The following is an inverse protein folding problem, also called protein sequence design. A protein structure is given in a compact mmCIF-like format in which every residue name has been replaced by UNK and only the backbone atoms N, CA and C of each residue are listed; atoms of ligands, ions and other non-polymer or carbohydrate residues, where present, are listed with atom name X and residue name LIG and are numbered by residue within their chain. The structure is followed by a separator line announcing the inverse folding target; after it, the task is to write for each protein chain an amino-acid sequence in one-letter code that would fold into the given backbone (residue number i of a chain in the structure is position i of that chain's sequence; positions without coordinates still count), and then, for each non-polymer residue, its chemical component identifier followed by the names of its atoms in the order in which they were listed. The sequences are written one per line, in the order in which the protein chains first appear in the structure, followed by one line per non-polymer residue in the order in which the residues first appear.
data_IF_765308823852
#
_entry.id   IF_765308823852
#
_cell.length_a   1.000
_cell.length_b   1.000
_cell.length_c   1.000
_cell.angle_alpha   90.00
_cell.angle_beta   90.00
_cell.angle_gamma   90.00
#
_symmetry.space_group_name_H-M   'P 1'
#
loop_
_entity.id
_entity.type
_entity.pdbx_description
1 polymer ?
#
# COMPACT_ATOMS: atom_id res chain seq x y z
N UNK A 1 26.38 2.81 8.10
CA UNK A 1 25.46 3.18 8.52
C UNK A 1 25.35 2.23 10.55
N UNK A 2 25.95 2.84 11.34
CA UNK A 2 25.74 2.48 12.44
C UNK A 2 24.56 2.03 13.25
N UNK A 3 24.14 0.61 13.51
CA UNK A 3 22.33 1.01 13.57
C UNK A 3 22.08 1.70 15.37
N UNK A 4 24.01 1.38 16.10
CA UNK A 4 23.51 2.26 17.31
C UNK A 4 23.50 3.47 17.37
N UNK A 5 22.94 4.35 16.33
CA UNK A 5 22.82 5.61 16.37
C UNK A 5 21.08 6.55 16.94
N UNK A 6 20.71 5.13 17.20
CA UNK A 6 19.75 5.17 17.61
C UNK A 6 19.16 5.15 19.22
N UNK A 7 20.32 4.34 19.84
CA UNK A 7 20.85 4.53 21.07
C UNK A 7 21.44 5.92 21.66
N UNK A 8 22.68 6.19 20.80
CA UNK A 8 23.46 7.25 21.12
C UNK A 8 22.98 8.73 21.21
N UNK A 9 21.96 8.59 20.07
CA UNK A 9 21.35 10.25 20.14
C UNK A 9 20.44 10.67 20.71
N UNK A 10 20.59 12.30 21.40
CA UNK A 10 19.56 12.56 21.96
C UNK A 10 18.20 12.43 21.41
N UNK A 11 16.75 12.26 22.14
CA UNK A 11 15.57 11.90 21.79
C UNK A 11 15.16 12.37 21.20
N UNK A 12 15.18 13.75 21.16
CA UNK A 12 14.31 15.05 20.22
C UNK A 12 14.77 15.30 18.54
N UNK A 13 16.63 15.37 18.55
CA UNK A 13 16.63 15.58 17.23
C UNK A 13 16.76 13.61 16.46
N UNK A 14 16.93 12.83 17.35
CA UNK A 14 16.64 11.39 16.58
C UNK A 14 15.40 11.34 16.07
N UNK A 15 14.16 11.37 16.66
CA UNK A 15 12.70 11.70 16.65
C UNK A 15 12.41 12.54 15.55
N UNK A 16 12.78 13.78 15.47
CA UNK A 16 13.06 14.75 14.12
C UNK A 16 13.67 13.90 13.28
N UNK A 17 14.67 13.40 13.42
CA UNK A 17 15.71 12.92 11.80
C UNK A 17 14.33 11.73 11.52
N UNK A 18 14.12 10.76 11.88
CA UNK A 18 13.23 9.86 11.56
C UNK A 18 11.86 10.11 11.15
N UNK A 19 11.53 11.40 11.92
CA UNK A 19 9.59 11.53 11.14
C UNK A 19 9.41 12.67 10.16
N UNK A 20 10.72 12.98 9.85
CA UNK A 20 10.47 13.92 8.72
C UNK A 20 10.35 13.05 7.26
N UNK A 21 11.31 12.32 7.21
CA UNK A 21 11.17 11.14 6.07
C UNK A 21 10.11 10.79 5.74
N UNK A 22 8.97 10.59 6.60
CA UNK A 22 7.88 9.79 6.97
C UNK A 22 7.09 10.93 6.53
N UNK A 23 7.31 12.08 7.35
CA UNK A 23 6.11 13.48 6.91
C UNK A 23 5.83 13.54 5.27
N UNK A 24 7.17 13.71 4.73
CA UNK A 24 7.64 14.17 3.50
C UNK A 24 6.68 12.97 2.74
N UNK A 25 7.33 11.73 2.85
CA UNK A 25 6.86 10.78 2.38
C UNK A 25 5.08 10.47 2.30
N UNK A 26 4.35 10.61 3.52
CA UNK A 26 3.18 10.77 3.45
C UNK A 26 2.54 11.75 2.39
N UNK A 27 3.30 13.47 2.66
CA UNK A 27 2.71 14.47 1.32
C UNK A 27 2.77 14.40 0.33
N UNK A 28 4.04 13.35 -0.50
CA UNK A 28 4.16 13.13 -1.86
C UNK A 28 3.16 12.26 -1.77
N UNK A 29 2.65 11.17 -0.88
CA UNK A 29 1.61 10.03 -1.25
C UNK A 29 0.59 10.61 -1.73
N UNK A 30 0.01 11.47 -0.46
CA UNK A 30 -1.47 12.60 -0.90
C UNK A 30 -1.47 13.48 -2.15
N UNK A 31 -0.22 13.82 -2.80
CA UNK A 31 -0.12 14.56 -3.68
C UNK A 31 -0.10 13.98 -4.59
N UNK A 32 0.67 12.53 -5.03
CA UNK A 32 -0.04 11.38 -5.72
C UNK A 32 -1.14 10.97 -6.22
N UNK A 33 -2.17 10.61 -5.01
CA UNK A 33 -3.42 10.48 -4.87
C UNK A 33 -4.19 11.54 -6.10
N UNK A 34 -3.88 12.90 -5.38
CA UNK A 34 -4.79 13.47 -6.00
C UNK A 34 -4.42 14.02 -7.74
N UNK A 35 -3.20 13.94 -7.97
CA UNK A 35 -2.54 13.93 -9.56
C UNK A 35 -3.00 12.67 -10.16
N UNK A 36 -3.13 11.35 -9.71
CA UNK A 36 -3.81 10.26 -10.19
C UNK A 36 -5.44 10.41 -10.65
N UNK A 37 -6.28 11.18 -9.54
CA UNK A 37 -7.49 11.72 -9.27
C UNK A 37 -7.87 12.73 -10.69
N UNK A 38 -7.30 13.59 -10.54
CA UNK A 38 -6.96 14.76 -11.43
C UNK A 38 -7.31 13.68 -13.36
N UNK A 39 -6.06 12.74 -13.53
CA UNK A 39 -5.95 12.72 -14.49
C UNK A 39 -6.99 11.34 -14.94
N UNK A 40 -7.70 10.60 -13.89
CA UNK A 40 -8.60 9.49 -14.38
C UNK A 40 -9.88 10.49 -14.51
N UNK A 41 -10.77 11.51 -13.81
CA UNK A 41 -11.39 12.66 -14.02
C UNK A 41 -11.55 13.30 -15.26
N UNK A 42 -9.91 13.32 -16.30
CA UNK A 42 -10.15 14.01 -17.95
C UNK A 42 -10.68 13.15 -18.60
N UNK A 43 -11.00 11.67 -17.89
CA UNK A 43 -11.25 10.08 -18.68
C UNK A 43 -12.45 10.40 -18.74
N UNK A 44 -13.32 10.36 -17.85
CA UNK A 44 -15.17 10.87 -18.00
C UNK A 44 -15.83 11.23 -16.58
N UNK A 45 -16.66 11.49 -16.49
CA UNK A 45 -17.09 11.29 -14.93
C UNK A 45 -17.85 10.09 -14.47
N UNK A 46 -18.03 9.33 -15.77
CA UNK A 46 -18.81 7.77 -15.46
C UNK A 46 -16.86 7.03 -14.71
N UNK A 47 -15.79 7.28 -15.55
CA UNK A 47 -14.28 6.69 -15.05
C UNK A 47 -13.75 7.31 -13.57
N UNK A 48 -14.03 8.64 -13.30
CA UNK A 48 -14.01 8.97 -11.84
C UNK A 48 -15.06 8.41 -10.90
N UNK A 49 -16.66 7.77 -11.37
CA UNK A 49 -17.39 7.39 -10.05
C UNK A 49 -16.93 6.18 -10.03
N UNK A 50 -16.80 5.07 -10.88
CA UNK A 50 -15.72 3.55 -10.92
C UNK A 50 -14.98 3.69 -9.88
N UNK A 51 -13.92 4.93 -10.02
CA UNK A 51 -12.41 4.76 -8.90
C UNK A 51 -12.96 5.04 -7.89
N UNK A 52 -14.16 6.16 -7.50
CA UNK A 52 -14.58 6.47 -6.36
C UNK A 52 -15.60 5.24 -5.95
N UNK A 53 -15.91 4.11 -6.57
CA UNK A 53 -16.86 2.84 -5.77
C UNK A 53 -15.97 2.05 -5.61
N UNK A 54 -14.68 1.85 -6.38
CA UNK A 54 -13.59 0.97 -6.18
C UNK A 54 -12.79 1.36 -4.96
N UNK A 55 -12.76 2.32 -4.50
CA UNK A 55 -11.68 2.94 -3.33
C UNK A 55 -11.94 2.10 -2.34
N UNK A 56 -13.28 1.84 -1.61
CA UNK A 56 -12.83 0.89 -0.37
C UNK A 56 -12.66 -0.08 -0.27
N UNK A 57 -12.61 -0.69 -1.39
CA UNK A 57 -12.11 -2.41 -1.52
C UNK A 57 -10.38 -1.73 -1.08
N UNK A 58 -9.97 -0.93 -2.41
CA UNK A 58 -8.20 -0.91 -2.00
C UNK A 58 -8.03 -0.61 -0.75
N UNK A 59 -8.32 0.48 -0.04
CA UNK A 59 -8.47 1.13 1.19
C UNK A 59 -8.73 -0.29 2.14
N UNK A 60 -9.50 -0.96 1.88
CA UNK A 60 -9.31 -2.33 2.43
C UNK A 60 -7.91 -2.89 3.05
N UNK A 61 -7.46 -3.25 1.45
CA UNK A 61 -6.41 -4.17 0.92
C UNK A 61 -5.27 -3.65 1.57
N UNK A 62 -5.37 -1.93 1.65
CA UNK A 62 -4.16 -0.81 1.82
C UNK A 62 -4.04 -1.31 3.61
N UNK A 63 -5.30 -1.30 4.49
CA UNK A 63 -5.49 -1.22 5.87
C UNK A 63 -5.00 -2.84 6.09
N UNK A 64 -5.18 -3.93 5.64
CA UNK A 64 -4.54 -4.95 5.63
C UNK A 64 -3.12 -4.95 6.10
N UNK A 65 -3.07 -4.44 4.57
CA UNK A 65 -1.09 -4.60 3.81
C UNK A 65 -0.58 -3.39 5.36
N UNK A 66 -0.83 -2.19 5.77
CA UNK A 66 -0.47 -1.78 6.40
C UNK A 66 -0.47 -1.69 8.05
N UNK A 67 -1.44 -2.50 8.46
CA UNK A 67 -1.67 -2.78 9.92
C UNK A 67 -0.82 -4.01 10.40
N UNK A 68 -1.12 -5.01 9.51
CA UNK A 68 0.20 -5.99 9.43
C UNK A 68 1.86 -5.82 9.44
N UNK A 69 1.89 -4.55 8.58
CA UNK A 69 3.69 -3.76 8.55
C UNK A 69 4.01 -3.48 9.54
N UNK A 70 2.69 -2.51 10.59
CA UNK A 70 2.88 -2.10 11.63
C UNK A 70 2.92 -3.48 13.13
N UNK A 71 2.85 -4.34 12.91
CA UNK A 71 2.72 -5.84 13.87
C UNK A 71 4.28 -6.06 13.55
N UNK A 72 4.43 -6.20 12.06
CA UNK A 72 5.99 -6.35 11.55
C UNK A 72 6.74 -5.59 12.34
N UNK A 73 6.75 -4.22 12.02
CA UNK A 73 7.65 -3.19 12.33
C UNK A 73 7.72 -3.22 13.79
N UNK A 74 6.79 -3.19 14.82
CA UNK A 74 6.97 -3.31 16.36
C UNK A 74 7.47 -5.03 17.07
N UNK A 75 7.31 -5.56 16.08
CA UNK A 75 8.10 -7.09 16.54
C UNK A 75 9.60 -6.91 16.30
N UNK A 76 9.93 -6.96 15.08
CA UNK A 76 11.14 -6.51 14.79
C UNK A 76 11.96 -5.59 15.51
N UNK A 77 11.37 -4.59 15.71
CA UNK A 77 12.30 -3.35 16.27
C UNK A 77 12.51 -3.79 18.00
N UNK A 78 11.43 -4.21 18.34
CA UNK A 78 11.20 -5.05 19.87
C UNK A 78 12.68 -5.91 19.88
N UNK A 79 12.53 -6.79 19.11
CA UNK A 79 13.90 -7.82 18.52
C UNK A 79 15.20 -7.43 18.92
N UNK A 80 15.32 -5.76 17.99
CA UNK A 80 16.65 -5.95 17.59
C UNK A 80 17.00 -4.78 19.05
N UNK A 81 16.01 -3.94 19.90
CA UNK A 81 16.22 -3.40 20.97
C UNK A 81 16.36 -4.51 21.83
N UNK A 82 16.54 -5.51 21.99
CA UNK A 82 16.89 -6.58 22.73
C UNK A 82 18.06 -7.29 22.47
N UNK A 83 18.66 -6.78 21.31
CA UNK A 83 19.74 -7.41 21.18
C UNK A 83 19.60 -9.06 20.49
N UNK A 84 18.63 -9.29 19.95
CA UNK A 84 18.10 -10.70 19.65
C UNK A 84 17.88 -10.42 17.93
N UNK A 85 18.93 -10.04 17.51
CA UNK A 85 19.29 -10.36 15.89
C UNK A 85 18.32 -11.76 15.50
N UNK A 86 18.70 -12.74 15.78
CA UNK A 86 17.96 -14.17 15.34
C UNK A 86 16.63 -13.93 15.38
N UNK A 87 16.09 -13.87 16.70
CA UNK A 87 14.72 -13.50 16.30
C UNK A 87 13.99 -12.15 15.85
N UNK A 88 14.59 -11.30 15.48
CA UNK A 88 14.46 -10.03 14.33
C UNK A 88 13.94 -10.68 13.22
N UNK A 89 15.20 -11.40 12.64
CA UNK A 89 15.14 -12.36 11.38
C UNK A 89 14.19 -13.47 10.90
N UNK A 90 13.78 -14.25 11.92
CA UNK A 90 12.41 -14.74 11.90
C UNK A 90 11.16 -13.97 12.21
N UNK A 91 11.18 -12.83 12.68
CA UNK A 91 9.95 -11.91 12.79
C UNK A 91 9.55 -11.57 11.05
N UNK A 92 10.82 -11.31 10.59
CA UNK A 92 11.03 -10.70 8.95
C UNK A 92 10.49 -11.96 8.25
N UNK A 93 11.20 -12.88 8.63
CA UNK A 93 11.16 -14.35 7.68
C UNK A 93 9.54 -14.61 7.50
N UNK A 94 8.88 -15.18 8.76
CA UNK A 94 7.50 -15.17 9.02
C UNK A 94 6.63 -14.15 8.37
N UNK A 95 6.85 -12.75 8.72
CA UNK A 95 6.22 -11.93 8.23
C UNK A 95 6.19 -11.65 6.92
N UNK A 96 7.23 -12.73 6.06
CA UNK A 96 7.45 -11.99 4.89
C UNK A 96 6.45 -13.15 4.12
N UNK A 97 6.61 -14.40 4.86
CA UNK A 97 5.54 -15.56 3.89
C UNK A 97 4.30 -15.31 4.54
N UNK A 98 3.52 -14.61 5.54
CA UNK A 98 2.12 -14.24 5.86
C UNK A 98 1.73 -13.26 5.23
N UNK A 99 2.32 -11.92 4.60
CA UNK A 99 2.17 -11.18 4.05
C UNK A 99 1.97 -11.56 2.69
N UNK A 100 2.78 -12.54 1.72
CA UNK A 100 2.71 -13.33 0.56
C UNK A 100 0.89 -13.87 0.46
N UNK A 101 1.21 -15.15 1.76
CA UNK A 101 -0.20 -15.43 1.67
C UNK A 101 -1.76 -14.36 1.87
N UNK A 102 -1.78 -12.89 3.14
CA UNK A 102 -2.37 -12.26 2.69
C UNK A 102 -2.20 -11.93 0.83
N UNK A 103 -1.34 -11.28 0.45
CA UNK A 103 -1.63 -11.11 -1.17
C UNK A 103 -1.95 -12.06 -1.99
N UNK A 104 -1.89 -13.10 -1.72
CA UNK A 104 -2.61 -14.13 -2.59
C UNK A 104 -4.00 -14.44 -1.86
N UNK A 105 -4.42 -14.11 -0.93
CA UNK A 105 -5.91 -14.00 -0.30
C UNK A 105 -6.84 -12.79 -0.84
N UNK A 106 -5.91 -11.76 -0.69
CA UNK A 106 -6.81 -10.36 -0.91
C UNK A 106 -7.23 -10.66 -2.53
N UNK A 107 -5.71 -10.72 -3.24
CA UNK A 107 -5.95 -10.89 -4.73
C UNK A 107 -7.01 -11.59 -5.04
N UNK A 108 -7.34 -12.62 -4.78
CA UNK A 108 -8.49 -13.75 -5.13
C UNK A 108 -9.62 -13.34 -4.79
N UNK A 109 -9.91 -12.74 -3.11
CA UNK A 109 -11.32 -12.01 -2.81
C UNK A 109 -11.54 -10.59 -3.56
N UNK A 110 -10.70 -9.73 -3.53
CA UNK A 110 -11.16 -8.33 -4.26
C UNK A 110 -11.91 -9.26 -5.61
N UNK A 111 -10.68 -9.55 -5.91
CA UNK A 111 -11.66 -9.80 -7.34
C UNK A 111 -12.62 -10.95 -7.77
N UNK A 112 -12.96 -11.41 -7.11
CA UNK A 112 -14.10 -12.50 -7.00
C UNK A 112 -15.16 -11.75 -6.36
N UNK A 113 -15.45 -10.78 -5.57
CA UNK A 113 -16.11 -10.20 -4.88
C UNK A 113 -16.65 -8.50 -5.91
N UNK A 114 -15.54 -7.50 -6.30
CA UNK A 114 -15.45 -6.26 -7.08
C UNK A 114 -16.42 -6.14 -7.94
N UNK A 115 -17.29 -6.94 -8.32
CA UNK A 115 -18.10 -6.63 -9.96
C UNK A 115 -19.58 -6.79 -8.99
N UNK A 116 -19.50 -7.66 -7.84
CA UNK A 116 -20.95 -7.81 -6.84
C UNK A 116 -20.98 -6.61 -5.73
N UNK A 117 -20.16 -5.93 -5.71
CA UNK A 117 -19.74 -4.90 -4.65
C UNK A 117 -20.11 -3.94 -5.49
N UNK A 118 -19.57 -3.40 -6.78
CA UNK A 118 -20.25 -2.42 -7.90
C UNK A 118 -21.93 -2.46 -8.04
N UNK A 119 -22.37 -3.50 -8.39
CA UNK A 119 -23.76 -3.55 -8.92
C UNK A 119 -24.33 -3.29 -7.55
N UNK A 120 -23.95 -3.39 -6.15
CA UNK A 120 -24.48 -2.74 -5.05
C UNK A 120 -25.01 -1.42 -4.80
N UNK A 121 -24.03 -0.62 -5.89
CA UNK A 121 -23.84 0.76 -5.24
C UNK A 121 -24.23 1.58 -6.70
N UNK A 122 -24.06 1.03 -7.74
CA UNK A 122 -24.41 1.71 -9.48
C UNK A 122 -25.25 0.69 -9.85
N UNK A 123 -26.49 1.13 -10.90
CA UNK A 123 -27.00 0.62 -12.06
C UNK A 123 -26.35 1.01 -13.16
N UNK A 124 -25.64 1.83 -13.23
CA UNK A 124 -25.18 2.09 -14.69
C UNK A 124 -24.06 0.64 -14.87
N UNK A 125 -23.83 0.19 -15.60
CA UNK A 125 -23.27 -0.52 -16.55
C UNK A 125 -21.88 -0.21 -17.06
N UNK A 126 -22.10 1.05 -18.08
CA UNK A 126 -20.78 1.93 -17.64
C UNK A 126 -19.52 1.77 -16.68
N UNK A 127 -20.59 1.98 -15.69
CA UNK A 127 -19.66 2.58 -14.25
C UNK A 127 -19.15 1.23 -13.87
N UNK A 128 -19.97 0.13 -13.88
CA UNK A 128 -19.47 -1.35 -13.52
C UNK A 128 -18.62 -1.45 -14.43
N UNK A 129 -18.62 -1.76 -15.16
CA UNK A 129 -17.38 -2.48 -16.29
C UNK A 129 -16.03 -1.14 -16.69
N UNK A 130 -15.98 0.06 -16.04
CA UNK A 130 -15.03 0.48 -16.16
C UNK A 130 -13.89 0.18 -14.90
N UNK A 131 -15.03 0.22 -13.65
CA UNK A 131 -14.93 -0.43 -12.08
C UNK A 131 -14.10 -1.72 -12.56
N UNK A 132 -14.57 -2.65 -12.84
CA UNK A 132 -14.37 -4.17 -13.13
C UNK A 132 -12.99 -4.08 -13.64
N UNK A 133 -13.21 -3.51 -15.16
CA UNK A 133 -11.72 -3.30 -15.90
C UNK A 133 -10.37 -2.77 -14.93
N UNK A 134 -10.76 -1.67 -14.18
CA UNK A 134 -9.53 -1.04 -13.23
C UNK A 134 -9.08 -1.81 -12.25
N UNK A 135 -10.04 -2.60 -11.50
CA UNK A 135 -9.81 -3.24 -10.58
C UNK A 135 -9.35 -4.63 -10.75
N UNK A 136 -9.39 -5.23 -12.27
CA UNK A 136 -8.78 -6.42 -12.81
C UNK A 136 -7.49 -5.92 -12.49
N UNK A 137 -7.03 -5.33 -13.21
CA UNK A 137 -5.35 -4.67 -13.52
C UNK A 137 -5.03 -4.47 -11.84
N UNK A 138 -5.61 -3.53 -11.02
CA UNK A 138 -4.83 -2.83 -10.02
C UNK A 138 -4.91 -4.04 -8.44
N UNK A 139 -5.45 -4.87 -8.57
CA UNK A 139 -5.77 -6.20 -7.51
C UNK A 139 -4.99 -7.36 -7.55
N UNK A 140 -3.96 -7.23 -9.04
CA UNK A 140 -3.26 -7.73 -9.64
C UNK A 140 -2.01 -7.96 -9.03
N UNK A 141 -1.69 -6.02 -8.87
CA UNK A 141 -0.78 -6.08 -8.23
C UNK A 141 -0.61 -5.69 -6.77
N UNK A 142 -1.51 -6.18 -5.92
CA UNK A 142 -1.78 -6.30 -4.83
C UNK A 142 -0.51 -6.96 -4.26
N UNK A 143 -0.16 -8.04 -4.76
CA UNK A 143 0.81 -8.42 -4.54
C UNK A 143 2.24 -7.65 -4.08
N UNK A 144 2.63 -6.76 -5.24
CA UNK A 144 3.62 -5.84 -5.46
C UNK A 144 3.08 -4.92 -4.36
N UNK A 145 2.33 -4.15 -4.13
CA UNK A 145 1.40 -3.49 -3.53
C UNK A 145 2.07 -3.91 -1.49
N UNK A 146 2.03 -5.16 -1.72
CA UNK A 146 2.04 -5.98 -0.16
C UNK A 146 3.55 -5.87 0.24
N UNK A 147 4.37 -6.29 -0.91
CA UNK A 147 5.70 -6.36 -0.84
C UNK A 147 6.21 -5.36 -0.60
N UNK A 148 5.87 -4.23 -1.36
CA UNK A 148 6.61 -2.82 -1.48
C UNK A 148 6.53 -2.43 0.32
N UNK A 149 4.95 -2.48 0.80
CA UNK A 149 4.38 -2.29 2.36
C UNK A 149 5.11 -3.25 3.44
N UNK A 150 5.75 -4.47 3.57
CA UNK A 150 6.57 -5.28 4.08
C UNK A 150 7.93 -4.79 4.01
N UNK A 151 8.87 -4.36 2.82
CA UNK A 151 10.15 -3.41 2.67
C UNK A 151 10.55 -2.34 3.63
N UNK A 152 9.20 -1.98 2.78
CA UNK A 152 8.94 -0.73 3.80
C UNK A 152 9.16 -0.53 5.15
N UNK A 153 8.34 -1.15 6.03
CA UNK A 153 8.09 -1.73 7.28
C UNK A 153 9.69 -2.41 8.21
N UNK A 154 10.01 -2.92 7.31
CA UNK A 154 11.01 -3.82 7.52
C UNK A 154 12.33 -2.81 7.78
N UNK A 155 12.45 -1.99 6.67
CA UNK A 155 13.33 -0.73 6.72
C UNK A 155 13.29 0.21 7.72
N UNK A 156 12.11 0.27 7.99
CA UNK A 156 11.64 1.59 8.85
C UNK A 156 11.74 1.05 10.78
N UNK A 157 11.88 -0.66 10.70
CA UNK A 157 12.56 -1.35 11.94
C UNK A 157 13.81 -0.87 12.09
N UNK A 158 14.94 -1.33 11.38
CA UNK A 158 16.21 -0.55 11.40
C UNK A 158 16.49 0.72 11.37
N UNK A 159 15.62 1.71 11.83
CA UNK A 159 15.97 3.15 11.36
C UNK A 159 16.28 3.41 10.04
N UNK A 160 16.06 2.93 8.72
CA UNK A 160 16.59 3.68 7.93
C UNK A 160 15.72 3.85 7.12
N UNK A 161 14.92 4.90 7.51
CA UNK A 161 13.55 5.74 7.47
C UNK A 161 13.86 7.04 5.46
N UNK A 162 15.69 7.12 5.25
CA UNK A 162 16.01 7.60 4.28
C UNK A 162 15.37 6.83 3.27
N UNK A 163 15.50 5.99 3.20
CA UNK A 163 15.36 4.23 2.34
C UNK A 163 14.23 4.38 1.84
N UNK A 164 13.32 4.30 3.01
CA UNK A 164 11.81 4.00 2.86
C UNK A 164 11.14 5.57 2.03
N UNK A 165 11.46 6.26 2.36
CA UNK A 165 11.21 7.74 1.80
C UNK A 165 11.69 7.54 0.65
N UNK A 166 13.05 7.33 -0.26
CA UNK A 166 13.29 7.41 -1.29
C UNK A 166 12.87 6.17 -2.63
N UNK A 167 12.29 4.70 -1.80
CA UNK A 167 11.67 4.03 -2.56
C UNK A 167 10.24 5.11 -2.99
N UNK A 168 9.24 5.08 -1.60
CA UNK A 168 8.06 5.87 -1.79
C UNK A 168 7.91 7.52 -3.10
N UNK A 169 9.01 8.10 -2.87
CA UNK A 169 9.15 8.95 -3.71
C UNK A 169 9.26 8.87 -5.15
N UNK A 170 10.19 8.04 -5.52
CA UNK A 170 10.35 7.64 -6.77
C UNK A 170 9.42 6.54 -7.34
N UNK A 171 8.64 5.58 -6.39
CA UNK A 171 7.31 5.18 -6.95
C UNK A 171 6.02 6.53 -7.36
N UNK A 172 5.81 7.08 -6.49
CA UNK A 172 5.15 8.70 -7.13
C UNK A 172 5.36 9.25 -7.86
N UNK A 173 7.35 9.71 -8.52
CA UNK A 173 7.16 10.36 -9.68
C UNK A 173 7.39 9.22 -10.85
N UNK A 174 7.17 8.11 -10.93
CA UNK A 174 7.12 7.03 -11.66
C UNK A 174 5.61 6.79 -12.24
N UNK A 175 4.81 6.90 -11.31
CA UNK A 175 3.04 6.96 -11.14
C UNK A 175 3.19 8.38 -12.13
N UNK A 176 2.91 9.10 -11.35
CA UNK A 176 2.94 10.69 -12.13
C UNK A 176 3.22 10.70 -13.38
N UNK A 177 4.24 10.34 -13.40
CA UNK A 177 4.51 10.50 -15.31
C UNK A 177 3.95 9.90 -15.91
N UNK A 178 4.05 7.99 -15.87
CA UNK A 178 3.35 7.35 -16.33
C UNK A 178 1.71 7.40 -16.67
N UNK A 179 0.80 7.84 -15.66
CA UNK A 179 -0.51 8.43 -15.92
C UNK A 179 -0.81 8.71 -16.98
N UNK A 180 -0.41 10.51 -17.70
CA UNK A 180 -0.67 10.83 -17.98
C UNK A 180 -0.26 10.04 -19.71
N UNK A 181 1.22 9.33 -19.82
CA UNK A 181 0.94 8.75 -20.76
C UNK A 181 0.61 7.84 -21.44
N UNK A 182 0.16 7.03 -20.17
CA UNK A 182 -0.80 4.81 -20.53
C UNK A 182 -2.20 6.28 -20.64
N UNK A 183 -2.73 6.53 -19.63
CA UNK A 183 -4.36 6.74 -19.76
C UNK A 183 -4.50 7.96 -20.77
N UNK A 184 -3.81 8.35 -21.65
CA UNK A 184 -4.10 9.21 -23.46
C UNK A 184 -3.12 9.13 -24.06
N UNK A 185 -2.26 7.68 -24.45
CA UNK A 185 -1.31 7.40 -24.85
C UNK A 185 -0.78 8.42 -25.55
N UNK A 186 0.43 9.11 -24.74
CA UNK A 186 1.01 10.20 -25.27
C UNK A 186 2.78 9.58 -25.85
N UNK A 187 3.32 9.64 -26.98
CA UNK A 187 4.43 8.92 -27.53
C UNK A 187 4.02 7.70 -28.03
N UNK A 188 4.98 6.72 -27.63
CA UNK A 188 4.84 5.53 -27.83
C UNK A 188 3.82 4.49 -27.34
N UNK A 189 2.85 5.25 -26.54
CA UNK A 189 2.16 4.38 -25.15
C UNK A 189 0.92 4.19 -26.00
N UNK A 190 0.19 3.19 -26.18
CA UNK A 190 -0.75 2.82 -26.31
C UNK A 190 -2.26 3.84 -25.48
N UNK A 191 -3.36 4.31 -25.90
CA UNK A 191 -4.51 5.28 -25.15
C UNK A 191 -4.92 3.92 -24.32
N UNK A 192 -4.77 3.84 -22.80
CA UNK A 192 -5.76 2.56 -22.07
C UNK A 192 -6.70 2.93 -21.41
N UNK A 193 -6.97 4.43 -20.96
CA UNK A 193 -7.85 5.09 -20.27
C UNK A 193 -7.70 4.90 -18.84
N UNK A 194 -8.64 4.56 -18.43
CA UNK A 194 -9.17 3.74 -16.92
C UNK A 194 -8.01 2.87 -16.83
N UNK A 195 -7.84 1.49 -17.59
CA UNK A 195 -6.73 0.48 -17.54
C UNK A 195 -5.23 0.91 -17.31
N UNK A 196 -4.96 2.34 -18.14
CA UNK A 196 -3.98 2.70 -17.98
C UNK A 196 -3.29 3.51 -16.21
N UNK A 197 -4.49 4.17 -16.51
CA UNK A 197 -4.58 4.74 -14.45
C UNK A 197 -3.99 3.41 -13.76
N UNK A 198 -4.84 2.26 -13.65
CA UNK A 198 -4.27 1.40 -12.78
C UNK A 198 -3.08 0.39 -13.01
N UNK A 199 -2.43 0.44 -14.38
CA UNK A 199 -1.09 0.33 -14.65
C UNK A 199 0.03 0.64 -14.42
N UNK A 200 -0.11 2.58 -14.43
CA UNK A 200 0.83 3.26 -13.40
C UNK A 200 1.05 3.42 -12.25
N UNK A 201 -0.66 3.04 -11.83
CA UNK A 201 -0.25 3.09 -10.08
C UNK A 201 0.35 1.53 -9.83
N UNK A 202 -0.12 0.86 -11.04
CA UNK A 202 0.70 -1.21 -10.46
C UNK A 202 2.28 -0.64 -10.69
N UNK A 203 2.65 -0.49 -11.64
CA UNK A 203 4.19 -0.07 -12.42
C UNK A 203 4.80 0.74 -10.64
N UNK A 204 3.82 2.33 -10.52
CA UNK A 204 4.45 3.01 -9.50
C UNK A 204 4.54 2.06 -8.39
N UNK A 205 4.05 1.12 -7.42
CA UNK A 205 4.16 0.11 -6.31
C UNK A 205 5.45 -0.67 -6.48
N UNK A 206 5.96 -1.44 -8.20
CA UNK A 206 6.42 -2.59 -8.12
C UNK A 206 7.84 -1.82 -8.30
N UNK A 207 7.84 -0.11 -8.48
CA UNK A 207 9.45 0.02 -8.38
C UNK A 207 9.71 0.31 -7.14
N UNK A 208 9.16 0.98 -5.76
CA UNK A 208 9.77 0.72 -4.44
C UNK A 208 10.06 -0.64 -4.32
N UNK A 209 9.57 -1.40 -4.37
CA UNK A 209 9.90 -3.35 -4.24
C UNK A 209 11.46 -3.03 -4.79
N UNK A 210 11.23 -3.01 -6.25
CA UNK A 210 13.06 -3.45 -6.83
C UNK A 210 13.90 -2.70 -6.24
N UNK A 211 13.43 -1.14 -5.71
CA UNK A 211 14.81 -0.43 -5.05
C UNK A 211 14.89 -0.76 -3.60
N UNK A 212 14.19 -1.21 -3.02
CA UNK A 212 14.13 -1.72 -1.65
C UNK A 212 14.74 -3.06 -1.68
N UNK A 213 14.98 -3.88 -2.71
CA UNK A 213 15.71 -5.36 -2.88
C UNK A 213 17.06 -4.99 -3.53
N UNK A 214 17.03 -4.39 -3.99
CA UNK A 214 18.86 -3.98 -4.95
C UNK A 214 19.48 -3.35 -3.27
N UNK A 215 18.43 -2.59 -2.80
CA UNK A 215 19.65 -1.80 -1.20
C UNK A 215 19.32 -2.65 -0.29
N UNK A 216 18.96 -3.70 -0.22
CA UNK A 216 18.96 -5.00 0.94
C UNK A 216 19.90 -6.01 0.52
N UNK A 217 20.25 -5.80 -0.57
CA UNK A 217 21.37 -6.89 -1.40
C UNK A 217 22.82 -5.90 -1.32
N UNK A 218 22.99 -5.07 -1.64
CA UNK A 218 24.06 -4.03 -1.73
C UNK A 218 24.55 -3.62 -0.21
N UNK A 219 23.38 -3.11 0.62
CA UNK A 219 23.50 -2.81 1.80
C UNK A 219 22.61 -3.69 2.89
N UNK A 220 23.51 -4.49 3.39
CA UNK A 220 22.62 -5.61 4.32
C UNK A 220 22.63 -4.75 5.14
N UNK A 221 21.46 -4.90 5.75
CA UNK A 221 20.90 -4.55 7.51
C UNK A 221 20.78 -5.72 8.58
N UNK A 222 20.83 -5.16 9.46
CA UNK A 222 20.85 -6.50 10.90
C UNK A 222 19.37 -7.65 10.90
N UNK A 223 18.91 -7.25 10.15
CA UNK A 223 17.81 -8.83 9.88
C UNK A 223 17.87 -9.42 8.40
N UNK A 224 18.02 -10.54 8.84
CA UNK A 224 18.40 -11.06 7.81
C UNK A 224 16.92 -12.36 7.57
N UNK A 225 16.54 -12.20 6.67
CA UNK A 225 15.50 -12.94 5.80
C UNK A 225 16.44 -14.24 5.30
N UNK A 226 15.39 -15.36 6.11
CA UNK A 226 15.93 -16.63 5.66
C UNK A 226 14.97 -17.63 6.15
N UNK A 227 15.11 -18.68 4.48
CA UNK A 227 14.00 -19.80 4.43
C UNK A 227 14.34 -20.74 6.09
N UNK A 228 14.94 -21.05 6.31
CA UNK A 228 15.35 -21.71 7.51
C UNK A 228 14.75 -21.06 8.93
N UNK A 229 14.22 -20.08 9.37
CA UNK A 229 13.56 -19.19 9.90
C UNK A 229 12.19 -19.58 10.04
N UNK A 230 11.51 -20.37 8.92
CA UNK A 230 10.40 -20.36 9.18
C UNK A 230 10.15 -21.88 10.06
N UNK A 231 11.07 -22.76 9.86
CA UNK A 231 11.28 -23.91 10.67
C UNK A 231 12.21 -24.08 11.94
N UNK A 232 13.27 -23.52 11.81
CA UNK A 232 13.96 -23.36 12.87
C UNK A 232 13.96 -22.06 14.02
N UNK A 233 13.05 -21.28 13.60
CA UNK A 233 13.01 -20.37 14.50
C UNK A 233 11.83 -20.14 15.10
N UNK A 234 12.25 -18.99 16.21
CA UNK A 234 11.02 -18.58 17.15
C UNK A 234 10.01 -18.24 16.70
N UNK A 235 8.65 -19.42 16.96
CA UNK A 235 7.38 -18.53 16.51
C UNK A 235 7.03 -17.26 16.60
N UNK A 236 6.65 -16.38 15.82
CA UNK A 236 6.76 -14.88 16.32
C UNK A 236 5.15 -14.70 15.91
N UNK A 237 4.52 -15.62 15.12
CA UNK A 237 3.57 -15.39 14.32
C UNK A 237 2.63 -15.05 15.33
N UNK A 238 2.04 -15.67 16.45
CA UNK A 238 0.99 -14.90 17.77
C UNK A 238 1.55 -13.75 17.78
N UNK A 239 2.11 -12.95 17.92
CA UNK A 239 2.99 -11.48 17.90
C UNK A 239 2.82 -10.66 17.19
N UNK A 240 3.00 -11.05 16.15
CA UNK A 240 2.76 -10.05 14.80
C UNK A 240 1.07 -9.95 14.51
N UNK A 241 0.35 -10.82 14.65
CA UNK A 241 -1.07 -10.58 14.91
C UNK A 241 -1.69 -9.67 16.26
N UNK A 242 -1.66 -9.83 17.26
CA UNK A 242 -1.43 -9.34 18.25
C UNK A 242 -1.43 -7.89 18.23
N UNK A 243 -0.44 -7.17 17.47
CA UNK A 243 -0.79 -6.02 17.16
C UNK A 243 -1.32 -5.74 16.01
N UNK A 244 -0.62 -6.52 14.90
CA UNK A 244 -0.98 -6.41 13.47
C UNK A 244 -2.90 -6.07 13.35
N UNK A 245 -3.29 -6.92 14.26
CA UNK A 245 -5.00 -7.22 13.92
C UNK A 245 -5.98 -5.75 14.07
N UNK A 246 -5.64 -5.73 15.86
CA UNK A 246 -5.63 -4.38 15.43
C UNK A 246 -5.77 -3.30 15.26
N UNK A 247 -4.47 -2.91 14.47
CA UNK A 247 -4.06 -1.92 13.40
C UNK A 247 -4.61 -2.02 12.35
N UNK A 248 -5.00 -3.50 11.91
CA UNK A 248 -5.89 -3.61 10.81
C UNK A 248 -7.53 -2.99 10.69
N UNK A 249 -7.79 -3.59 12.17
CA UNK A 249 -9.27 -3.21 12.02
C UNK A 249 -9.49 -1.14 12.44
N UNK A 250 -8.40 -1.27 13.26
CA UNK A 250 -8.34 0.71 13.35
C UNK A 250 -8.36 1.34 11.92
N UNK A 251 -7.87 0.50 11.10
CA UNK A 251 -7.54 0.99 9.52
C UNK A 251 -8.55 0.92 8.40
N UNK A 252 -9.38 -0.35 8.72
CA UNK A 252 -10.31 -0.54 7.61
C UNK A 252 -11.66 -0.15 8.61
N UNK A 253 -11.69 0.58 9.61
CA UNK A 253 -13.24 1.18 10.05
C UNK A 253 -13.73 2.43 9.14
N UNK A 254 -12.49 3.33 8.28
CA UNK A 254 -12.84 3.94 7.31
C UNK A 254 -13.30 3.60 5.87
N UNK A 255 -12.80 2.36 5.34
CA UNK A 255 -13.71 1.63 4.54
C UNK A 255 -14.99 1.12 4.41
N UNK A 256 -15.40 0.38 5.57
CA UNK A 256 -16.57 0.64 6.28
C UNK A 256 -17.91 1.63 6.52
N UNK A 257 -16.83 2.41 6.92
CA UNK A 257 -18.15 4.11 6.72
C UNK A 257 -17.94 4.49 5.49
N UNK A 258 -16.89 5.05 4.72
CA UNK A 258 -17.08 5.12 3.05
C UNK A 258 -18.38 4.47 2.61
N UNK A 259 -17.95 3.35 2.67
CA UNK A 259 -19.26 2.31 1.90
C UNK A 259 -19.87 2.09 1.97
N UNK A 260 -20.77 2.14 3.87
CA UNK A 260 -21.78 2.42 4.18
C UNK A 260 -23.19 4.26 4.07
N UNK A 261 -21.55 5.32 3.73
CA UNK A 261 -21.86 6.55 3.30
C UNK A 261 -22.35 6.42 1.57
N UNK A 262 -21.26 5.49 1.22
CA UNK A 262 -21.73 5.28 -0.91
C UNK A 262 -23.26 5.07 -0.72
N UNK A 263 -23.57 3.87 -0.21
CA UNK A 263 -24.93 3.25 -0.13
C UNK A 263 -25.89 3.96 0.32
N UNK A 264 -25.82 4.97 1.12
CA UNK A 264 -27.09 6.40 1.21
C UNK A 264 -27.32 7.26 -0.07
N UNK A 265 -25.46 7.88 -0.10
CA UNK A 265 -25.58 9.13 -1.10
C UNK A 265 -25.57 8.28 -2.42
N UNK A 266 -25.64 6.79 -2.79
CA UNK A 266 -25.95 6.56 -3.94
C UNK A 266 -27.61 6.71 -4.26
N UNK A 267 -28.43 6.55 -3.10
CA UNK A 267 -30.20 6.55 -3.43
C UNK A 267 -30.21 8.23 -3.87
N UNK A 268 -29.58 9.08 -3.33
CA UNK A 268 -30.23 10.69 -3.95
C UNK A 268 -29.39 10.94 -4.99
N UNK A 269 -27.84 10.63 -5.51
CA UNK A 269 -27.04 10.90 -6.75
C UNK A 269 -26.20 10.18 -7.29
N UNK A 270 -25.57 9.95 -7.94
CA UNK A 270 -23.74 9.29 -8.39
C UNK A 270 -23.25 10.47 -8.26
N UNK A 271 -23.79 11.62 -8.13
CA UNK A 271 -22.39 13.04 -7.82
C UNK A 271 -22.16 13.09 -6.54
N UNK A 272 -22.81 12.97 -5.61
CA UNK A 272 -22.52 12.75 -4.24
C UNK A 272 -21.58 11.47 -4.00
N UNK A 273 -21.61 10.32 -4.87
CA UNK A 273 -20.92 9.26 -4.18
C UNK A 273 -19.17 9.78 -4.71
N UNK A 274 -19.35 10.50 -6.02
CA UNK A 274 -18.24 11.32 -6.54
C UNK A 274 -17.22 12.00 -5.39
N UNK A 275 -18.02 12.90 -4.80
CA UNK A 275 -17.65 14.44 -4.30
C UNK A 275 -17.15 13.41 -3.00
N UNK A 276 -17.97 12.42 -2.44
CA UNK A 276 -17.45 11.22 -1.12
C UNK A 276 -16.01 11.18 -1.68
N UNK A 277 -16.07 10.40 -2.87
CA UNK A 277 -14.96 9.35 -2.96
C UNK A 277 -13.49 10.63 -3.07
N UNK A 278 -13.66 12.03 -3.85
CA UNK A 278 -12.79 12.98 -3.38
C UNK A 278 -12.03 13.42 -2.78
N UNK A 279 -13.26 13.58 -1.32
CA UNK A 279 -12.83 14.00 -0.28
C UNK A 279 -12.39 12.75 0.33
N UNK A 280 -12.15 11.76 0.65
CA UNK A 280 -11.42 10.75 1.22
C UNK A 280 -10.06 10.16 0.37
N UNK A 281 -9.83 10.75 -0.68
CA UNK A 281 -9.09 10.74 -1.17
C UNK A 281 -7.31 11.55 -1.23
#
# INVERSE_FOLDING_TARGET
MNENFMKEKPVFPLLVSMALPMVISMLVNSLYNIVDSFFVAQISEDAMTALSLVYPVQNFVNAVAIGFGIGLNAVISYYLGAGDKKAAGCAATQGLALTMLHAVILTIGSLLVIERFLRMFSSSETVIDLGVRYSRIIFLFTIAIMANLYFEKVFQAVGRMKVTMTGMMVGCIVNIILDPLIIFGIGPFPRLGIEGAALATGIGQVTPVVIYWIIYKIRPISVKIRPEYLKEGKNLVGRLYAIGVPAILNLALPSLLISALNGILAVYSQSYVVVLGIYYK
#
